data_IF_050297555163
#
_entry.id   IF_050297555163
#
_cell.length_a   1.000
_cell.length_b   1.000
_cell.length_c   1.000
_cell.angle_alpha   90.00
_cell.angle_beta   90.00
_cell.angle_gamma   90.00
#
_symmetry.space_group_name_H-M   'P 1'
#
loop_
_entity.id
_entity.type
_entity.pdbx_description
1 polymer ?
#
# COMPACT_ATOMS: atom_id res chain seq x y z
N UNK A 1 -18.16 -17.49 -18.58
CA UNK A 1 -17.26 -16.48 -17.76
C UNK A 1 -17.36 -16.65 -16.27
N UNK A 2 -16.43 -16.69 -15.60
CA UNK A 2 -17.34 -17.51 -14.31
C UNK A 2 -17.21 -16.05 -12.82
N UNK A 3 -18.14 -15.46 -11.83
CA UNK A 3 -18.09 -14.34 -11.43
C UNK A 3 -16.43 -13.73 -10.94
N UNK A 4 -15.57 -14.92 -10.62
CA UNK A 4 -14.62 -14.89 -10.07
C UNK A 4 -13.17 -14.56 -11.08
N UNK A 5 -13.53 -14.98 -12.32
CA UNK A 5 -12.87 -14.39 -13.48
C UNK A 5 -12.94 -13.17 -14.39
N UNK A 6 -14.01 -12.78 -13.68
CA UNK A 6 -14.25 -11.23 -14.09
C UNK A 6 -13.74 -10.41 -13.23
N UNK A 7 -14.05 -10.13 -11.91
CA UNK A 7 -13.76 -9.65 -10.88
C UNK A 7 -11.31 -9.78 -11.15
N UNK A 8 -11.03 -10.76 -11.31
CA UNK A 8 -9.50 -11.03 -11.05
C UNK A 8 -9.24 -10.28 -12.54
N UNK A 9 -10.12 -10.17 -13.56
CA UNK A 9 -9.51 -9.36 -14.72
C UNK A 9 -9.57 -8.10 -14.44
N UNK A 10 -10.88 -7.68 -13.70
CA UNK A 10 -10.56 -6.24 -13.48
C UNK A 10 -10.09 -5.68 -12.77
N UNK A 11 -9.44 -6.71 -11.36
CA UNK A 11 -8.16 -5.79 -10.46
C UNK A 11 -7.12 -6.06 -11.53
N UNK A 12 -7.03 -6.74 -12.39
CA UNK A 12 -5.13 -7.00 -12.90
C UNK A 12 -5.24 -6.31 -13.48
N UNK A 13 -6.52 -5.19 -14.81
CA UNK A 13 -6.65 -4.02 -15.51
C UNK A 13 -6.61 -2.87 -14.58
N UNK A 14 -7.18 -2.67 -13.50
CA UNK A 14 -6.75 -1.64 -12.49
C UNK A 14 -5.24 -1.39 -12.22
N UNK A 15 -5.15 -2.43 -11.13
CA UNK A 15 -4.10 -2.62 -10.28
C UNK A 15 -2.38 -2.22 -10.38
N UNK A 16 -2.38 -3.21 -11.85
CA UNK A 16 -1.30 -2.92 -12.68
C UNK A 16 -0.84 -1.48 -13.48
N UNK A 17 -1.68 -0.58 -14.08
CA UNK A 17 -1.48 0.44 -14.28
C UNK A 17 -1.33 1.50 -13.61
N UNK A 18 -2.03 1.38 -12.24
CA UNK A 18 -2.10 2.07 -10.89
C UNK A 18 -0.58 2.00 -10.46
N UNK A 19 -0.46 0.69 -9.99
CA UNK A 19 1.23 0.88 -9.45
C UNK A 19 2.25 1.14 -10.73
N UNK A 20 2.26 0.75 -11.74
CA UNK A 20 3.13 1.80 -12.68
C UNK A 20 3.33 3.18 -12.74
N UNK A 21 2.04 3.52 -12.17
CA UNK A 21 1.79 5.38 -12.64
C UNK A 21 2.82 5.68 -10.60
N UNK A 22 2.16 4.88 -10.31
CA UNK A 22 3.08 5.25 -8.61
C UNK A 22 4.39 4.82 -9.07
N UNK A 23 4.43 3.70 -9.12
CA UNK A 23 6.39 3.14 -9.51
C UNK A 23 6.93 4.93 -10.61
N UNK A 24 5.96 5.47 -11.25
CA UNK A 24 6.69 6.38 -12.33
C UNK A 24 6.75 7.91 -11.46
N UNK A 25 5.85 7.77 -10.69
CA UNK A 25 5.32 9.27 -9.76
C UNK A 25 6.99 9.39 -8.81
N UNK A 26 7.04 7.90 -7.95
CA UNK A 26 8.22 7.90 -7.15
C UNK A 26 9.47 8.08 -7.96
N UNK A 27 9.75 7.48 -8.77
CA UNK A 27 10.97 7.40 -9.40
C UNK A 27 11.37 9.35 -9.90
N UNK A 28 10.34 9.85 -10.32
CA UNK A 28 10.29 11.24 -10.83
C UNK A 28 10.93 11.82 -9.61
N UNK A 29 10.34 11.79 -8.53
CA UNK A 29 10.18 12.76 -6.84
C UNK A 29 11.57 12.25 -6.26
N UNK A 30 12.18 11.09 -6.87
CA UNK A 30 13.33 10.52 -5.91
C UNK A 30 14.50 11.27 -5.71
N UNK A 31 14.34 12.77 -6.85
CA UNK A 31 15.73 13.78 -7.03
C UNK A 31 15.48 14.99 -5.76
N UNK A 32 14.14 15.14 -4.76
CA UNK A 32 14.27 15.45 -3.64
C UNK A 32 15.35 15.14 -2.19
N UNK A 33 16.17 15.43 -1.97
CA UNK A 33 16.70 15.05 -0.87
C UNK A 33 16.01 14.55 0.56
N UNK A 34 14.77 15.20 0.87
CA UNK A 34 14.05 15.26 1.68
C UNK A 34 12.90 13.56 1.74
N UNK A 35 12.91 13.34 0.59
CA UNK A 35 11.42 12.30 0.06
C UNK A 35 12.53 10.72 0.31
N UNK A 36 14.07 10.84 0.06
CA UNK A 36 14.62 9.73 -0.71
C UNK A 36 14.18 8.31 0.05
N UNK A 37 14.43 8.43 1.49
CA UNK A 37 13.96 7.22 2.76
C UNK A 37 12.57 6.85 2.16
N UNK A 38 11.22 7.66 2.27
CA UNK A 38 10.18 7.70 2.00
C UNK A 38 9.76 6.98 0.64
N UNK A 39 10.80 7.58 -0.19
CA UNK A 39 10.67 6.96 -1.79
C UNK A 39 11.36 5.67 -1.41
N UNK A 40 12.10 5.07 -1.43
CA UNK A 40 12.30 3.65 -1.11
C UNK A 40 11.47 3.07 -0.36
N UNK A 41 10.81 3.30 0.59
CA UNK A 41 9.30 2.19 1.38
C UNK A 41 8.67 2.25 0.38
N UNK A 42 8.22 3.61 -0.57
CA UNK A 42 7.06 3.32 -1.59
C UNK A 42 7.76 3.09 -2.68
N UNK A 43 8.48 2.36 -2.84
CA UNK A 43 9.13 1.43 -3.96
C UNK A 43 8.79 -0.02 -3.95
N UNK A 44 9.33 -0.17 -2.45
CA UNK A 44 9.62 -1.63 -2.32
C UNK A 44 7.83 -1.86 -1.89
N UNK A 45 6.86 -1.03 -1.46
CA UNK A 45 5.73 -1.17 -1.36
C UNK A 45 4.97 -1.76 -2.92
N UNK A 46 5.22 -0.48 -3.92
CA UNK A 46 4.76 -0.95 -5.27
C UNK A 46 5.35 -1.80 -5.87
N UNK A 47 6.55 -2.42 -5.38
CA UNK A 47 6.93 -3.18 -5.95
C UNK A 47 5.97 -4.97 -5.43
N UNK A 48 6.16 -5.10 -4.16
CA UNK A 48 5.30 -5.94 -3.32
C UNK A 48 3.86 -6.17 -4.10
N UNK A 49 3.15 -5.12 -4.41
CA UNK A 49 1.88 -5.09 -4.91
C UNK A 49 1.65 -5.87 -6.43
N UNK A 50 3.06 -5.42 -7.07
CA UNK A 50 2.88 -5.56 -8.38
C UNK A 50 3.43 -7.19 -8.38
N UNK A 51 4.54 -7.93 -7.22
CA UNK A 51 4.81 -9.19 -7.78
C UNK A 51 3.65 -9.94 -7.14
N UNK A 52 2.56 -9.54 -6.14
CA UNK A 52 1.23 -10.35 -5.23
C UNK A 52 0.39 -10.58 -6.84
N UNK A 53 0.00 -8.94 -7.06
CA UNK A 53 -1.27 -9.56 -8.45
C UNK A 53 -0.62 -10.68 -9.36
N UNK A 54 0.81 -10.22 -10.24
CA UNK A 54 1.22 -11.37 -10.94
C UNK A 54 1.21 -13.10 -10.66
N UNK A 55 1.66 -13.15 -8.88
CA UNK A 55 1.79 -14.36 -8.94
C UNK A 55 -0.04 -14.97 -8.99
N UNK A 56 -1.04 -14.02 -8.50
CA UNK A 56 -2.25 -14.46 -7.79
C UNK A 56 -2.74 -14.67 -9.43
N UNK A 57 -2.09 -13.96 -10.47
CA UNK A 57 -2.61 -13.84 -11.99
C UNK A 57 -1.81 -15.22 -12.58
N UNK A 58 -0.74 -15.69 -12.21
CA UNK A 58 0.01 -16.50 -12.83
C UNK A 58 0.15 -17.97 -12.21
N UNK A 59 -0.21 -17.42 -10.55
CA UNK A 59 -0.25 -19.04 -9.72
C UNK A 59 -1.92 -19.58 -9.31
N UNK A 60 -2.27 -20.62 -10.67
CA UNK A 60 -3.45 -20.90 -10.26
C UNK A 60 -2.79 -22.19 -8.94
N UNK A 61 -3.11 -21.67 -7.87
CA UNK A 61 -2.87 -22.33 -6.59
C UNK A 61 -3.99 -23.54 -6.26
N UNK A 62 -4.25 -24.56 -7.27
CA UNK A 62 -5.11 -25.70 -6.38
C UNK A 62 -4.74 -25.77 -5.13
N UNK A 63 -5.53 -25.16 -4.44
CA UNK A 63 -5.98 -25.66 -2.72
C UNK A 63 -6.54 -26.77 -2.36
N UNK A 64 -7.34 -27.44 -3.39
CA UNK A 64 -7.44 -29.17 -3.68
C UNK A 64 -6.37 -29.77 -3.29
N UNK A 65 -5.15 -29.86 -3.89
CA UNK A 65 -4.67 -31.19 -3.53
C UNK A 65 -3.83 -31.91 -2.35
N UNK A 66 -3.97 -33.65 -1.80
CA UNK A 66 -4.08 -33.83 -0.76
C UNK A 66 -2.61 -33.31 -0.39
N UNK A 67 -1.29 -32.87 -0.93
CA UNK A 67 -0.16 -32.75 -0.69
C UNK A 67 0.01 -30.86 -0.05
N UNK A 68 -1.58 -30.06 -0.17
CA UNK A 68 -1.72 -29.21 -0.20
C UNK A 68 -2.12 -28.69 1.97
N UNK A 69 -2.11 -29.83 2.71
CA UNK A 69 -2.50 -29.94 4.00
C UNK A 69 -1.52 -29.08 4.92
N UNK A 70 -0.28 -28.90 4.27
CA UNK A 70 0.82 -28.15 5.30
C UNK A 70 0.56 -26.76 4.84
N UNK A 71 -0.12 -26.37 3.75
CA UNK A 71 -0.53 -24.86 2.86
C UNK A 71 -1.65 -24.60 4.01
N UNK A 72 -3.15 -25.40 3.84
CA UNK A 72 -3.94 -24.76 4.61
C UNK A 72 -4.12 -25.27 5.90
N UNK A 73 -2.94 -24.97 6.71
CA UNK A 73 -2.75 -24.47 8.09
C UNK A 73 -1.57 -23.64 8.55
N UNK A 74 -0.58 -23.41 6.95
CA UNK A 74 0.14 -22.50 7.17
C UNK A 74 -0.34 -21.45 6.52
N UNK A 75 -1.62 -21.03 5.97
CA UNK A 75 -2.23 -19.65 4.91
C UNK A 75 -2.68 -18.81 6.01
N UNK A 76 -3.73 -19.28 7.26
CA UNK A 76 -4.38 -18.99 7.99
C UNK A 76 -3.46 -18.33 9.20
N UNK A 77 -2.13 -19.20 9.51
CA UNK A 77 -1.40 -18.74 10.75
C UNK A 77 -0.19 -17.44 10.46
N UNK A 78 -0.30 -16.93 9.32
CA UNK A 78 0.60 -15.79 9.07
C UNK A 78 0.11 -14.81 9.06
N UNK A 79 -1.04 -14.80 8.32
CA UNK A 79 -2.06 -13.39 8.75
C UNK A 79 -2.02 -13.16 10.12
N UNK A 80 -2.58 -13.86 10.86
CA UNK A 80 -2.80 -13.15 12.32
C UNK A 80 -1.44 -12.76 12.65
N UNK A 81 -0.43 -13.54 12.83
CA UNK A 81 0.92 -13.10 13.34
C UNK A 81 1.68 -11.51 13.17
N UNK A 82 1.27 -11.59 11.60
CA UNK A 82 1.43 -10.81 10.58
C UNK A 82 0.73 -9.35 11.22
N UNK A 83 -0.69 -9.43 11.33
CA UNK A 83 -1.69 -8.60 11.70
C UNK A 83 -1.77 -7.84 13.04
N UNK A 84 -1.47 -8.93 14.05
CA UNK A 84 -0.78 -8.68 15.23
C UNK A 84 0.28 -7.30 15.21
N UNK A 85 1.52 -8.21 14.48
CA UNK A 85 2.51 -6.92 14.34
C UNK A 85 2.46 -5.82 13.87
N UNK A 86 1.92 -5.70 13.08
CA UNK A 86 1.23 -4.66 11.82
C UNK A 86 0.48 -3.37 12.87
N UNK A 87 -0.42 -4.13 13.55
CA UNK A 87 -1.14 -3.28 14.89
C UNK A 87 -0.33 -2.89 15.59
N UNK A 88 0.43 -3.29 16.63
CA UNK A 88 1.78 -3.43 17.43
C UNK A 88 2.61 -2.02 16.63
N UNK A 89 2.93 -2.43 15.74
CA UNK A 89 3.90 -1.87 14.88
C UNK A 89 3.53 -0.16 14.92
N UNK A 90 2.12 -0.30 14.18
CA UNK A 90 1.72 1.05 13.73
C UNK A 90 1.60 1.92 15.48
N UNK A 91 1.22 1.25 16.38
CA UNK A 91 1.07 1.90 17.78
C UNK A 91 2.65 2.39 17.71
N UNK A 92 3.61 2.02 18.09
CA UNK A 92 4.82 2.43 18.02
C UNK A 92 5.23 3.22 17.02
N UNK A 93 5.31 3.16 15.81
CA UNK A 93 5.70 4.62 14.83
C UNK A 93 4.65 5.85 15.12
N UNK A 94 3.67 5.82 15.62
CA UNK A 94 2.92 6.91 15.77
C UNK A 94 3.48 7.27 17.35
N UNK A 95 4.03 6.62 18.26
CA UNK A 95 4.56 7.34 19.20
C UNK A 95 5.95 7.95 18.77
N UNK A 96 6.53 7.48 18.33
CA UNK A 96 7.78 7.41 17.70
C UNK A 96 8.13 8.74 17.11
N UNK A 97 7.09 9.09 15.85
CA UNK A 97 6.83 9.96 15.22
C UNK A 97 5.99 11.26 15.99
N UNK A 98 5.69 11.28 17.53
CA UNK A 98 5.09 12.12 18.15
C UNK A 98 6.39 13.08 18.91
N UNK A 99 7.74 11.68 19.11
CA UNK A 99 9.09 12.50 19.85
C UNK A 99 9.83 13.37 18.57
N UNK A 100 9.37 12.59 17.24
CA UNK A 100 10.55 13.41 16.47
C UNK A 100 9.71 14.47 15.89
N UNK A 101 8.42 14.80 15.89
CA UNK A 101 7.56 16.15 15.25
C UNK A 101 8.38 17.33 16.24
N UNK A 102 8.96 17.00 17.43
CA UNK A 102 9.21 17.91 18.33
C UNK A 102 10.76 18.90 17.83
N UNK A 103 11.47 17.75 16.97
CA UNK A 103 12.75 18.27 16.33
C UNK A 103 12.67 18.68 14.55
N UNK A 104 11.91 18.66 14.11
CA UNK A 104 11.49 18.60 12.51
C UNK A 104 11.30 20.23 12.50
N UNK A 105 11.20 20.60 10.84
CA UNK A 105 11.38 21.95 10.74
C UNK A 105 9.30 21.89 10.26
N UNK A 106 8.55 22.61 9.98
CA UNK A 106 7.50 22.52 9.79
C UNK A 106 7.16 21.86 8.33
N UNK A 107 8.18 22.56 7.55
CA UNK A 107 8.36 21.55 6.28
C UNK A 107 8.14 20.36 5.84
N UNK A 108 9.02 19.58 6.77
CA UNK A 108 9.57 18.27 6.72
C UNK A 108 8.32 17.41 7.71
N UNK A 109 7.68 18.15 8.86
CA UNK A 109 6.82 17.44 9.29
C UNK A 109 5.49 17.55 8.15
N UNK A 110 5.22 18.62 7.88
CA UNK A 110 3.87 18.00 7.11
C UNK A 110 3.86 17.13 6.08
N UNK A 111 5.33 16.65 5.10
CA UNK A 111 5.42 15.74 4.26
C UNK A 111 5.19 14.40 4.93
N UNK A 112 5.91 14.27 6.34
CA UNK A 112 6.29 13.41 7.41
C UNK A 112 4.36 13.00 7.84
N UNK A 113 3.90 13.81 8.11
CA UNK A 113 2.26 13.73 9.00
C UNK A 113 1.59 13.05 7.57
N UNK A 114 1.67 13.36 6.19
CA UNK A 114 0.83 12.91 5.06
C UNK A 114 1.88 11.43 4.37
N UNK A 115 2.56 11.15 5.13
CA UNK A 115 3.28 9.50 4.48
C UNK A 115 2.33 8.89 5.84
N UNK A 116 2.56 9.28 7.50
CA UNK A 116 2.12 8.21 8.42
C UNK A 116 0.30 8.03 8.20
N UNK A 117 0.26 9.06 7.90
CA UNK A 117 -1.64 9.12 7.53
C UNK A 117 -1.34 8.11 6.35
N UNK A 118 -1.48 8.43 5.24
CA UNK A 118 -1.46 7.13 4.19
C UNK A 118 -0.87 5.33 4.95
N UNK A 119 0.40 5.66 5.06
CA UNK A 119 0.85 3.97 5.96
C UNK A 119 -0.27 3.87 7.06
N UNK A 120 -0.71 4.71 7.66
CA UNK A 120 -1.92 4.25 8.66
C UNK A 120 -3.27 3.87 8.15
N UNK A 121 -3.71 3.92 6.80
CA UNK A 121 -4.47 3.51 6.33
C UNK A 121 -3.98 2.35 5.29
N UNK A 122 -2.87 1.99 5.01
CA UNK A 122 -2.30 0.93 4.37
C UNK A 122 -2.26 -0.18 5.65
N UNK A 123 -2.19 -0.33 6.63
CA UNK A 123 -1.90 -1.07 7.63
C UNK A 123 -3.88 -1.66 8.29
N UNK A 124 -4.54 -0.61 8.03
CA UNK A 124 -5.90 -1.34 7.95
C UNK A 124 -6.74 -1.86 6.60
N UNK A 125 -5.78 -2.03 5.18
CA UNK A 125 -6.10 -2.89 4.14
C UNK A 125 -6.24 -4.56 4.85
N UNK A 126 -5.24 -4.42 5.19
CA UNK A 126 -5.38 -6.47 5.39
C UNK A 126 -5.95 -7.19 6.35
N UNK A 127 -6.91 -6.13 6.71
CA UNK A 127 -8.30 -6.34 7.48
C UNK A 127 -9.29 -7.06 6.56
N UNK A 128 -9.05 -6.76 5.02
CA UNK A 128 -10.00 -6.98 3.90
C UNK A 128 -9.35 -8.61 4.00
N UNK A 129 -8.25 -9.23 3.96
CA UNK A 129 -8.03 -10.03 3.76
C UNK A 129 -8.77 -11.60 5.13
N UNK A 130 -8.84 -10.79 6.16
CA UNK A 130 -9.48 -11.34 7.54
C UNK A 130 -10.87 -11.65 6.85
N UNK A 131 -11.64 -11.22 5.73
CA UNK A 131 -13.13 -11.61 5.45
C UNK A 131 -12.73 -13.30 4.45
N UNK A 132 -11.67 -12.77 3.54
CA UNK A 132 -11.46 -13.90 2.77
C UNK A 132 -10.70 -15.41 3.89
N UNK A 133 -10.20 -14.91 5.01
CA UNK A 133 -9.67 -16.57 5.35
C UNK A 133 -10.87 -16.73 6.36
N UNK A 134 -11.83 -16.03 6.96
CA UNK A 134 -12.99 -16.36 7.18
C UNK A 134 -14.29 -17.20 6.73
N UNK A 135 -13.71 -16.68 5.13
CA UNK A 135 -14.58 -17.65 4.27
C UNK A 135 -14.17 -19.06 3.99
N UNK A 136 -12.48 -19.19 4.11
CA UNK A 136 -11.83 -20.88 4.52
C UNK A 136 -12.62 -21.38 5.69
N UNK A 137 -12.73 -20.94 6.65
CA UNK A 137 -12.86 -21.83 7.78
C UNK A 137 -14.39 -22.21 7.15
N UNK A 138 -15.32 -21.20 6.76
CA UNK A 138 -16.66 -21.30 6.36
C UNK A 138 -16.71 -22.94 5.23
N UNK A 139 -16.15 -23.17 4.88
CA UNK A 139 -16.12 -24.02 3.71
C UNK A 139 -15.47 -25.29 4.59
N UNK A 140 -14.47 -25.06 5.51
CA UNK A 140 -14.33 -25.92 6.19
C UNK A 140 -15.19 -26.75 7.08
N UNK A 141 -16.08 -26.14 7.62
CA UNK A 141 -17.11 -26.30 8.29
C UNK A 141 -18.31 -27.20 7.31
N UNK A 142 -18.17 -26.89 6.27
CA UNK A 142 -18.97 -27.72 4.93
C UNK A 142 -19.83 -26.50 4.45
N UNK A 143 -19.43 -25.62 4.67
CA UNK A 143 -20.65 -24.19 3.98
C UNK A 143 -19.42 -23.90 2.95
N UNK A 144 -19.90 -24.75 1.80
CA UNK A 144 -19.50 -24.28 -0.13
C UNK A 144 -20.73 -23.71 -0.95
N UNK A 145 -19.93 -23.00 -1.50
CA UNK A 145 -20.74 -22.29 -2.05
C UNK A 145 -19.64 -20.97 -3.43
N UNK A 146 -20.50 -21.01 -4.88
CA UNK A 146 -19.12 -20.44 -5.49
C UNK A 146 -18.77 -18.95 -5.40
N UNK A 147 -19.83 -18.20 -4.24
CA UNK A 147 -19.51 -16.98 -3.65
C UNK A 147 -18.67 -17.18 -2.35
N UNK A 148 -18.60 -17.87 -1.85
CA UNK A 148 -17.53 -18.49 -0.70
C UNK A 148 -16.12 -19.18 -1.17
N UNK A 149 -16.35 -19.41 -2.09
CA UNK A 149 -15.13 -19.97 -2.39
C UNK A 149 -14.46 -18.83 -3.41
N UNK A 150 -14.57 -17.73 -3.81
CA UNK A 150 -14.18 -16.49 -4.59
C UNK A 150 -13.96 -15.73 -3.61
N UNK A 151 -14.43 -15.35 -2.16
CA UNK A 151 -14.31 -14.74 -1.29
C UNK A 151 -12.77 -14.43 -1.13
N UNK A 152 -12.25 -15.37 -0.88
CA UNK A 152 -10.51 -15.31 -0.28
C UNK A 152 -9.80 -14.50 -1.46
N UNK A 153 -10.31 -15.11 -2.85
CA UNK A 153 -9.32 -14.66 -3.60
C UNK A 153 -9.80 -13.18 -3.97
N UNK A 154 -10.85 -12.62 -3.94
CA UNK A 154 -11.70 -11.33 -4.06
C UNK A 154 -11.32 -10.77 -2.75
N UNK A 155 -11.13 -11.19 -1.56
CA UNK A 155 -10.20 -9.86 -0.34
C UNK A 155 -8.61 -9.77 -0.66
N UNK A 156 -8.23 -10.48 -0.48
CA UNK A 156 -6.91 -11.10 -1.04
C UNK A 156 -6.13 -9.36 -1.82
N UNK A 157 -6.92 -9.40 -3.15
CA UNK A 157 -6.69 -8.50 -4.31
C UNK A 157 -6.63 -6.62 -3.51
N UNK A 158 -7.57 -6.93 -2.63
CA UNK A 158 -7.64 -5.25 -2.28
C UNK A 158 -6.46 -4.65 -1.99
N UNK A 159 -6.00 -4.94 -0.72
CA UNK A 159 -4.59 -4.39 -0.71
C UNK A 159 -3.94 -3.95 -1.66
N UNK A 160 -3.31 -4.55 -2.75
CA UNK A 160 -1.99 -4.54 -3.32
C UNK A 160 -3.04 -3.59 -4.76
N UNK A 161 -4.28 -3.58 -4.60
CA UNK A 161 -4.80 -2.15 -5.58
C UNK A 161 -5.25 -1.33 -4.68
N UNK A 162 -5.56 -0.89 -3.63
CA UNK A 162 -5.73 0.17 -3.32
C UNK A 162 -4.92 0.56 -2.76
N UNK A 163 -3.85 0.12 -1.91
CA UNK A 163 -2.29 0.90 -1.25
C UNK A 163 -1.57 1.49 -2.28
N UNK A 164 -1.59 1.37 -3.34
CA UNK A 164 -0.88 2.55 -4.42
C UNK A 164 -1.95 3.79 -5.20
N UNK A 165 -3.00 3.50 -4.70
CA UNK A 165 -4.56 4.46 -4.83
C UNK A 165 -4.54 5.56 -3.86
N UNK A 166 -4.06 4.61 -2.77
CA UNK A 166 -4.33 5.23 -1.36
C UNK A 166 -3.53 6.28 -1.39
N UNK A 167 -1.82 5.68 -1.30
CA UNK A 167 -0.70 6.68 -1.73
C UNK A 167 -0.89 7.60 -2.59
N UNK A 168 -1.28 7.46 -4.11
CA UNK A 168 -1.66 8.46 -4.79
C UNK A 168 -2.57 10.06 -4.27
N UNK A 169 -3.42 9.68 -3.66
CA UNK A 169 -4.05 10.02 -3.32
C UNK A 169 -3.98 10.88 -1.67
N UNK A 170 -3.28 10.54 -1.29
CA UNK A 170 -3.28 10.87 -0.04
C UNK A 170 -2.41 11.53 0.60
N UNK A 171 -1.15 11.37 0.07
CA UNK A 171 0.40 12.13 -0.35
C UNK A 171 0.21 13.33 -1.17
N UNK A 172 0.27 14.12 -0.26
CA UNK A 172 0.35 15.95 -0.94
C UNK A 172 1.96 15.87 -2.16
N UNK A 173 2.80 15.14 -1.72
CA UNK A 173 3.70 15.79 -2.88
C UNK A 173 3.29 14.51 -3.83
N UNK A 174 2.85 13.84 -4.24
CA UNK A 174 2.51 12.80 -5.17
C UNK A 174 1.39 13.72 -5.89
N UNK A 175 0.01 13.97 -5.20
CA UNK A 175 -1.06 14.92 -6.05
C UNK A 175 -0.29 15.44 -6.32
N UNK A 176 0.73 16.90 -5.93
CA UNK A 176 1.20 17.83 -6.29
C UNK A 176 1.76 17.91 -7.77
N UNK A 177 2.32 16.65 -7.89
CA UNK A 177 2.86 16.42 -8.80
C UNK A 177 2.43 15.95 -10.09
N UNK A 178 0.93 15.12 -9.86
CA UNK A 178 0.34 14.81 -10.54
C UNK A 178 -0.58 15.86 -11.32
N UNK A 179 -0.94 16.71 -10.56
CA UNK A 179 -1.96 17.99 -10.55
C UNK A 179 -1.44 18.85 -11.24
N UNK A 180 0.47 18.94 -11.18
CA UNK A 180 1.06 19.80 -12.09
C UNK A 180 1.58 19.59 -13.25
N UNK A 181 1.89 17.67 -13.08
CA UNK A 181 1.85 17.38 -14.67
C UNK A 181 0.63 17.60 -15.74
N UNK A 182 -0.52 17.40 -15.27
CA UNK A 182 -1.92 17.75 -15.95
C UNK A 182 -2.21 19.15 -15.93
N UNK A 183 -1.31 20.16 -15.42
CA UNK A 183 -1.04 21.59 -15.94
C UNK A 183 -2.07 21.88 -14.66
N UNK A 184 -3.02 21.61 -14.08
CA UNK A 184 -3.40 22.69 -12.84
C UNK A 184 -3.05 23.17 -12.04
N UNK A 185 -1.85 23.08 -11.51
CA UNK A 185 -1.38 23.78 -10.47
C UNK A 185 0.38 24.11 -10.84
N UNK A 186 0.83 25.60 -11.00
CA UNK A 186 1.85 25.88 -11.42
C UNK A 186 2.94 25.42 -10.65
N UNK A 187 4.02 24.78 -11.61
CA UNK A 187 5.59 24.31 -11.13
C UNK A 187 5.99 25.11 -9.59
N UNK A 188 5.40 26.03 -9.65
CA UNK A 188 5.99 26.99 -8.53
C UNK A 188 5.92 26.02 -7.20
N UNK A 189 4.81 25.45 -7.09
CA UNK A 189 4.41 24.55 -6.09
C UNK A 189 4.89 23.80 -5.48
N UNK A 190 5.51 22.79 -6.58
CA UNK A 190 6.82 21.70 -6.35
C UNK A 190 7.81 21.82 -5.88
N UNK A 191 8.14 22.95 -6.28
CA UNK A 191 9.60 24.00 -5.14
C UNK A 191 9.19 24.01 -3.83
N UNK A 192 9.53 22.74 -2.93
CA UNK A 192 10.65 22.63 -1.65
C UNK A 192 11.31 23.88 -1.68
N UNK A 193 10.71 25.18 -0.97
CA UNK A 193 11.78 26.38 -1.59
C UNK A 193 13.01 25.84 -0.86
N UNK A 194 14.19 26.02 -1.28
CA UNK A 194 15.37 25.57 -0.92
C UNK A 194 15.40 26.70 0.65
N UNK A 195 15.54 26.23 1.48
CA UNK A 195 15.70 26.57 2.92
C UNK A 195 16.62 27.86 2.33
N UNK A 196 15.98 29.56 2.24
CA UNK A 196 16.76 30.24 2.38
C UNK A 196 17.97 30.36 3.93
N UNK A 197 19.49 29.81 3.59
CA UNK A 197 20.05 29.86 4.38
C UNK A 197 20.40 31.50 4.79
N UNK A 198 19.40 31.60 6.06
CA UNK A 198 19.56 32.77 6.59
C UNK A 198 20.93 33.08 6.79
N UNK A 199 21.82 33.54 5.62
CA UNK A 199 23.44 34.18 5.98
C UNK A 199 23.30 35.31 7.22
N UNK A 200 23.83 34.67 8.47
CA UNK A 200 23.71 35.08 9.51
C UNK A 200 25.23 36.66 8.92
N UNK A 201 24.46 37.42 8.71
CA UNK A 201 24.68 38.64 8.12
C UNK A 201 24.40 39.79 9.69
N UNK A 202 25.09 39.93 10.17
CA UNK A 202 25.52 41.34 10.95
C UNK A 202 25.01 40.35 12.51
N UNK A 203 26.52 40.54 13.64
CA UNK A 203 27.10 41.42 13.84
C UNK A 203 27.97 40.69 14.67
#
# INVERSE_FOLDING_TARGET
MHIRDVIHIFYAIVGIPVNFVLLYVIIQMRSSSQLKSYALILFNIAISDIIEIALEVFGGLSIYDPHSIPSVIWSPTVPIITYTAVIVIRGKIVNRLASLAENMSQQTNIVHQSLIRALSVHAMLPLTICIGISSFYLQLLGVRGEFIDSMLFTFAWIPSVFNPMLTLFFMMPYRRFILTAFGRVPKTSIQFVPVVRRSSVNA
#
